data_IF_390673231748
#
_entry.id   IF_390673231748
#
_cell.length_a   1.000
_cell.length_b   1.000
_cell.length_c   1.000
_cell.angle_alpha   90.00
_cell.angle_beta   90.00
_cell.angle_gamma   90.00
#
_symmetry.space_group_name_H-M   'P 1'
#
loop_
_entity.id
_entity.type
_entity.pdbx_description
1 polymer ?
#
# COMPACT_ATOMS: atom_id res chain seq x y z
N UNK A 1 -12.80 -8.39 24.05
CA UNK A 1 -11.06 -8.33 24.80
C UNK A 1 -10.29 -7.35 24.41
N UNK A 2 -9.44 -6.33 25.23
CA UNK A 2 -9.00 -5.29 24.54
C UNK A 2 -7.72 -5.93 24.21
N UNK A 3 -6.44 -6.17 23.34
CA UNK A 3 -5.34 -6.24 22.99
C UNK A 3 -4.34 -5.41 22.90
N UNK A 4 -3.15 -5.15 23.85
CA UNK A 4 -1.88 -4.59 23.65
C UNK A 4 -1.56 -5.01 22.35
N UNK A 5 -0.53 -4.72 21.51
CA UNK A 5 0.07 -5.36 20.71
C UNK A 5 1.66 -4.40 20.60
N UNK A 6 2.92 -5.31 20.88
CA UNK A 6 3.80 -4.67 20.93
C UNK A 6 4.73 -5.30 19.73
N UNK A 7 5.04 -4.36 19.03
CA UNK A 7 6.20 -4.59 17.94
C UNK A 7 7.51 -5.16 18.61
N UNK A 8 8.21 -6.35 18.21
CA UNK A 8 8.97 -7.01 18.31
C UNK A 8 10.06 -7.06 17.21
N UNK A 9 9.68 -5.95 15.65
CA UNK A 9 10.76 -5.89 15.11
C UNK A 9 12.28 -5.30 15.64
N UNK A 10 13.35 -5.68 14.45
CA UNK A 10 14.62 -5.16 14.95
C UNK A 10 14.82 -3.58 15.16
N UNK A 11 14.20 -2.27 14.40
CA UNK A 11 13.96 -1.40 15.15
C UNK A 11 13.30 -0.83 15.98
N UNK A 12 12.21 -1.85 16.83
CA UNK A 12 11.54 -1.88 17.72
C UNK A 12 12.33 -2.05 18.88
N UNK A 13 13.51 -3.77 18.90
CA UNK A 13 14.07 -4.37 19.68
C UNK A 13 15.57 -3.56 20.25
N UNK A 14 15.90 -2.63 19.25
CA UNK A 14 17.09 -1.36 18.92
C UNK A 14 16.87 -0.18 20.17
N UNK A 15 15.26 0.07 20.07
CA UNK A 15 14.70 1.04 21.08
C UNK A 15 14.02 0.73 22.21
N UNK A 16 14.62 -0.93 22.48
CA UNK A 16 14.34 -1.65 23.90
C UNK A 16 12.47 -1.72 23.79
N UNK A 17 12.33 -2.24 22.94
CA UNK A 17 11.04 -3.10 22.95
C UNK A 17 10.74 -4.38 24.02
N UNK A 18 11.97 -5.04 24.23
CA UNK A 18 11.98 -6.25 25.38
C UNK A 18 11.95 -5.75 26.85
N UNK A 19 12.76 -4.41 27.17
CA UNK A 19 12.08 -3.59 28.06
C UNK A 19 10.49 -3.09 28.22
N UNK A 20 10.17 -2.47 27.65
CA UNK A 20 8.79 -2.11 27.53
C UNK A 20 7.71 -3.20 27.83
N UNK A 21 7.80 -4.44 27.01
CA UNK A 21 7.07 -5.77 27.14
C UNK A 21 7.27 -6.05 28.90
N UNK A 22 8.26 -6.08 29.51
CA UNK A 22 8.29 -6.60 31.14
C UNK A 22 7.69 -5.64 31.73
N UNK A 23 8.15 -4.46 31.26
CA UNK A 23 7.72 -3.22 32.17
C UNK A 23 5.91 -3.24 32.07
N UNK A 24 5.32 -3.01 31.09
CA UNK A 24 4.13 -3.22 30.56
C UNK A 24 3.33 -4.16 31.42
N UNK A 25 3.67 -5.77 31.33
CA UNK A 25 2.94 -6.56 32.40
C UNK A 25 3.28 -6.52 34.04
N UNK A 26 4.22 -5.58 34.40
CA UNK A 26 4.04 -5.20 36.05
C UNK A 26 2.86 -4.24 35.93
N UNK A 27 2.70 -3.95 35.13
CA UNK A 27 1.20 -2.39 35.62
C UNK A 27 -0.45 -2.78 34.59
N UNK A 28 0.21 -3.57 33.81
CA UNK A 28 -1.30 -3.84 33.35
C UNK A 28 -1.48 -5.24 33.64
N UNK A 29 -2.80 -5.42 34.15
CA UNK A 29 -3.63 -6.70 34.40
C UNK A 29 -3.90 -7.74 33.08
N UNK A 30 -3.15 -8.27 33.30
CA UNK A 30 -3.34 -9.50 32.21
C UNK A 30 -4.64 -10.12 32.05
N UNK A 31 -5.08 -10.46 32.86
CA UNK A 31 -6.67 -10.83 33.18
C UNK A 31 -7.66 -10.05 32.09
N UNK A 32 -7.42 -8.80 32.15
CA UNK A 32 -8.40 -7.85 31.61
C UNK A 32 -7.92 -7.39 30.51
N UNK A 33 -6.47 -7.06 29.92
CA UNK A 33 -6.17 -6.73 28.93
C UNK A 33 -5.23 -7.52 28.25
N UNK A 34 -5.24 -8.14 27.15
CA UNK A 34 -4.41 -9.39 26.38
C UNK A 34 -2.61 -8.72 25.95
N UNK A 35 -1.37 -8.62 26.26
CA UNK A 35 -0.60 -8.44 25.63
C UNK A 35 0.07 -9.32 24.80
N UNK A 36 0.34 -9.17 23.69
CA UNK A 36 0.92 -9.72 22.58
C UNK A 36 2.29 -9.32 21.76
N UNK A 37 3.17 -9.87 21.40
CA UNK A 37 3.89 -9.81 20.81
C UNK A 37 4.09 -9.64 19.43
N UNK A 38 3.67 -8.81 18.47
CA UNK A 38 3.63 -8.77 17.11
C UNK A 38 5.11 -8.54 16.38
N UNK A 39 4.54 -9.08 14.74
CA UNK A 39 6.13 -8.87 14.19
C UNK A 39 6.07 -7.55 13.57
N UNK A 40 6.70 -6.57 12.89
CA UNK A 40 7.02 -5.44 12.83
C UNK A 40 5.27 -5.21 11.99
N UNK A 41 5.12 -4.11 13.04
CA UNK A 41 3.50 -3.45 12.49
C UNK A 41 4.10 -1.91 11.73
N UNK A 42 4.88 -1.60 10.34
CA UNK A 42 5.43 -0.32 9.81
C UNK A 42 5.39 1.15 10.29
N UNK A 43 5.84 0.68 11.77
CA UNK A 43 5.87 2.08 12.31
C UNK A 43 7.28 2.11 12.47
N UNK A 44 8.28 1.64 12.39
CA UNK A 44 9.73 1.60 12.51
C UNK A 44 10.31 2.84 12.65
N UNK A 45 9.98 4.08 12.47
CA UNK A 45 10.54 5.17 12.32
C UNK A 45 10.26 5.77 13.82
N UNK A 46 9.46 5.32 14.45
CA UNK A 46 8.75 6.06 15.91
C UNK A 46 8.83 4.78 16.69
N UNK A 47 10.11 4.14 16.95
CA UNK A 47 10.33 2.96 17.21
C UNK A 47 10.50 3.48 18.87
N UNK A 48 10.34 2.61 19.68
CA UNK A 48 9.46 1.18 20.19
C UNK A 48 7.54 1.70 20.06
N UNK A 49 7.17 0.94 19.27
CA UNK A 49 6.12 0.92 18.61
C UNK A 49 5.01 -0.08 18.70
N UNK A 50 3.84 -0.02 19.11
CA UNK A 50 2.82 -0.81 19.89
C UNK A 50 1.16 -0.08 19.50
N UNK A 51 0.69 -1.28 19.44
CA UNK A 51 -1.08 -0.78 18.91
C UNK A 51 -1.96 -1.23 20.44
N UNK A 52 -2.81 -0.21 20.36
CA UNK A 52 -4.02 -0.30 21.71
C UNK A 52 -4.96 -0.57 20.81
N UNK A 53 -6.18 -1.77 20.65
CA UNK A 53 -6.91 -2.18 19.83
C UNK A 53 -6.45 -1.61 18.49
N UNK A 54 -7.12 -0.80 17.84
CA UNK A 54 -6.94 -0.19 16.63
C UNK A 54 -5.69 0.92 16.34
N UNK A 55 -5.45 1.93 17.79
CA UNK A 55 -5.08 3.07 17.61
C UNK A 55 -3.50 2.78 18.20
N UNK A 56 -2.45 3.02 16.82
CA UNK A 56 -1.20 3.06 17.08
C UNK A 56 -0.75 3.60 18.48
N UNK A 57 0.35 3.49 18.63
CA UNK A 57 1.23 4.44 19.91
C UNK A 57 2.62 4.14 19.34
N UNK A 58 2.91 5.69 19.01
CA UNK A 58 4.46 5.95 18.41
C UNK A 58 5.32 6.05 19.60
N UNK A 59 6.81 5.82 19.73
CA UNK A 59 7.33 6.16 21.09
C UNK A 59 6.84 5.33 22.19
N UNK A 60 6.38 4.53 22.54
CA UNK A 60 5.62 3.49 22.93
C UNK A 60 6.45 3.49 24.79
N UNK A 61 5.60 3.92 25.75
CA UNK A 61 6.06 3.62 27.38
C UNK A 61 4.99 2.65 27.81
N UNK A 62 5.30 2.61 28.60
CA UNK A 62 4.34 1.48 30.24
C UNK A 62 3.22 2.68 30.12
N UNK A 63 3.71 3.48 30.64
CA UNK A 63 2.61 4.89 30.77
C UNK A 63 1.49 5.21 29.51
N UNK A 64 1.88 5.39 28.65
CA UNK A 64 1.28 5.53 27.26
C UNK A 64 0.31 4.31 27.33
N UNK A 65 0.58 3.35 27.18
CA UNK A 65 -0.09 1.69 26.98
C UNK A 65 -1.13 1.92 27.64
N UNK A 66 -0.98 2.27 28.88
CA UNK A 66 -1.69 2.13 30.13
C UNK A 66 -2.75 3.11 30.29
N UNK A 67 -2.27 4.54 29.80
CA UNK A 67 -3.02 5.48 29.80
C UNK A 67 -4.38 5.18 28.20
N UNK A 68 -3.58 4.82 27.16
CA UNK A 68 -4.67 4.63 25.70
C UNK A 68 -5.22 3.26 26.42
N UNK A 69 -4.98 2.16 27.10
CA UNK A 69 -6.05 1.29 27.36
C UNK A 69 -7.53 1.69 27.44
N UNK A 70 -7.43 2.72 28.53
CA UNK A 70 -8.67 3.23 28.98
C UNK A 70 -9.15 4.79 28.26
N UNK A 71 -8.66 4.58 27.31
CA UNK A 71 -9.38 5.59 26.32
C UNK A 71 -10.35 5.06 24.94
N UNK A 72 -9.98 5.58 24.14
CA UNK A 72 -10.88 5.00 23.01
C UNK A 72 -9.96 4.36 21.90
N UNK A 73 -9.67 3.37 21.55
CA UNK A 73 -8.65 2.39 20.93
C UNK A 73 -9.16 2.51 19.67
N UNK A 74 -10.16 3.60 18.95
CA UNK A 74 -10.14 3.69 17.10
C UNK A 74 -8.98 4.14 16.87
N UNK A 75 -8.39 4.13 15.25
CA UNK A 75 -7.40 4.63 14.63
C UNK A 75 -7.37 6.02 14.74
N UNK A 76 -6.04 6.68 14.99
CA UNK A 76 -6.28 8.07 14.88
C UNK A 76 -5.72 8.17 13.48
N UNK A 77 -6.78 8.69 12.85
CA UNK A 77 -6.61 9.33 10.96
C UNK A 77 -5.58 10.79 11.10
N UNK A 78 -4.59 10.18 10.48
CA UNK A 78 -3.54 11.91 10.79
C UNK A 78 -3.81 12.71 8.99
N UNK A 79 -3.94 13.90 9.41
CA UNK A 79 -3.72 14.72 8.80
C UNK A 79 -3.50 14.34 7.14
N UNK A 80 -4.37 14.61 6.19
CA UNK A 80 -3.99 13.56 5.03
C UNK A 80 -4.96 14.53 3.50
N UNK A 81 -4.26 14.52 2.30
CA UNK A 81 -4.79 15.40 1.30
C UNK A 81 -6.06 14.59 0.68
N UNK A 82 -7.10 14.80 1.16
CA UNK A 82 -8.56 14.57 0.77
C UNK A 82 -8.85 14.65 -0.36
N UNK A 83 -9.96 13.97 -1.08
CA UNK A 83 -10.86 14.49 -2.25
C UNK A 83 -10.66 15.87 -3.16
N UNK A 84 -11.11 16.67 -1.99
CA UNK A 84 -11.15 17.96 -2.48
C UNK A 84 -10.13 18.48 -2.81
N UNK A 85 -8.58 18.49 -1.46
CA UNK A 85 -7.53 19.06 -2.08
C UNK A 85 -7.00 18.31 -2.91
N UNK A 86 -7.19 17.68 -3.50
CA UNK A 86 -6.65 16.65 -4.79
C UNK A 86 -7.04 17.34 -5.95
N UNK A 87 -8.35 18.02 -5.74
CA UNK A 87 -8.96 18.04 -7.53
C UNK A 87 -9.10 19.59 -6.95
N UNK A 88 -8.74 20.36 -5.78
CA UNK A 88 -8.34 21.84 -6.23
C UNK A 88 -6.93 21.97 -7.02
N UNK A 89 -5.80 21.01 -7.28
CA UNK A 89 -4.44 20.66 -7.38
C UNK A 89 -4.26 20.44 -9.13
N UNK A 90 -5.39 19.96 -9.37
CA UNK A 90 -5.99 19.72 -10.39
C UNK A 90 -5.61 17.80 -10.59
N UNK A 91 -6.08 16.53 -9.76
CA UNK A 91 -6.13 15.72 -9.29
C UNK A 91 -7.05 15.07 -10.26
N UNK A 92 -7.18 13.73 -11.03
CA UNK A 92 -8.08 13.13 -11.39
C UNK A 92 -7.60 13.51 -13.07
N UNK A 93 -7.15 15.39 -13.56
CA UNK A 93 -7.15 15.42 -14.40
C UNK A 93 -6.73 14.51 -15.87
N UNK A 94 -5.63 13.50 -15.40
CA UNK A 94 -4.89 12.74 -16.04
C UNK A 94 -5.95 11.51 -16.47
N UNK A 95 -6.81 10.96 -15.55
CA UNK A 95 -7.95 9.95 -15.88
C UNK A 95 -9.08 10.51 -16.53
N UNK A 96 -9.49 11.83 -16.89
CA UNK A 96 -10.38 12.62 -17.04
C UNK A 96 -9.70 12.20 -18.74
N UNK A 97 -8.71 12.35 -19.02
CA UNK A 97 -7.85 11.75 -20.36
C UNK A 97 -7.93 10.73 -21.06
N UNK A 98 -7.90 9.92 -19.78
CA UNK A 98 -8.21 8.37 -20.61
C UNK A 98 -9.60 7.97 -20.28
N UNK A 99 -10.55 8.70 -19.46
CA UNK A 99 -11.67 8.57 -20.30
C UNK A 99 -12.10 9.05 -21.00
N UNK A 100 -12.06 10.28 -21.57
CA UNK A 100 -12.40 11.01 -22.91
C UNK A 100 -11.49 10.50 -24.38
N UNK A 101 -10.70 9.71 -24.08
CA UNK A 101 -9.99 8.46 -24.97
C UNK A 101 -8.56 9.69 -25.78
N UNK A 102 -8.52 10.61 -24.75
CA UNK A 102 -7.27 11.83 -24.91
C UNK A 102 -5.89 11.20 -25.21
N UNK A 103 -5.93 9.93 -24.00
CA UNK A 103 -4.72 9.31 -23.55
C UNK A 103 -5.49 7.95 -23.82
N UNK A 104 -4.68 7.14 -24.60
CA UNK A 104 -4.90 5.56 -25.01
C UNK A 104 -4.00 4.99 -24.24
N UNK A 105 -3.91 3.46 -24.38
CA UNK A 105 -3.02 2.23 -23.95
C UNK A 105 -1.60 2.22 -23.92
N UNK A 106 -1.93 2.55 -25.82
CA UNK A 106 -0.52 2.50 -26.18
C UNK A 106 0.29 3.96 -26.48
N UNK A 107 0.07 4.91 -26.12
CA UNK A 107 0.47 6.28 -25.70
C UNK A 107 1.10 5.77 -24.34
N UNK A 108 -0.14 5.48 -23.08
CA UNK A 108 0.68 5.21 -21.94
C UNK A 108 1.73 4.37 -21.58
N UNK A 109 1.15 2.90 -22.08
CA UNK A 109 2.74 2.48 -22.45
C UNK A 109 3.95 2.50 -23.23
N UNK A 110 4.07 3.45 -24.06
CA UNK A 110 5.47 4.10 -24.56
C UNK A 110 5.52 5.45 -23.54
N UNK A 111 5.16 5.84 -22.75
CA UNK A 111 5.19 7.14 -21.88
C UNK A 111 5.81 6.18 -20.42
N UNK A 112 5.19 5.35 -20.36
CA UNK A 112 5.73 4.35 -18.85
C UNK A 112 6.98 3.46 -19.38
N UNK A 113 7.38 3.09 -20.61
CA UNK A 113 8.54 2.24 -21.09
C UNK A 113 9.73 3.86 -20.88
N UNK A 114 9.30 4.77 -21.50
CA UNK A 114 10.44 5.79 -22.27
C UNK A 114 10.69 6.14 -20.32
N UNK A 115 9.88 6.61 -19.75
CA UNK A 115 10.10 6.73 -17.84
C UNK A 115 11.11 5.85 -17.18
N UNK A 116 10.83 4.50 -17.38
CA UNK A 116 11.66 4.19 -16.96
C UNK A 116 11.28 3.57 -15.24
N UNK A 117 9.77 3.69 -15.30
CA UNK A 117 9.10 3.13 -14.15
C UNK A 117 9.17 1.55 -14.33
N UNK A 118 9.20 1.14 -12.87
CA UNK A 118 9.69 -0.33 -12.83
C UNK A 118 8.48 -0.63 -11.60
N UNK A 119 8.38 -1.90 -10.88
CA UNK A 119 7.73 -2.13 -9.82
C UNK A 119 8.19 -1.79 -8.81
N UNK A 120 7.74 -1.07 -7.62
CA UNK A 120 8.55 -0.39 -6.41
C UNK A 120 8.15 -1.56 -5.25
N UNK A 121 7.52 -2.49 -5.61
CA UNK A 121 7.23 -3.51 -4.68
C UNK A 121 8.01 -4.55 -4.30
N UNK A 122 9.70 -4.25 -4.96
CA UNK A 122 10.59 -5.41 -4.70
C UNK A 122 11.18 -5.66 -5.93
N UNK A 123 10.28 -6.44 -6.58
CA UNK A 123 10.79 -7.26 -7.92
C UNK A 123 11.06 -6.36 -9.46
N UNK A 124 10.90 -5.28 -9.29
CA UNK A 124 11.25 -4.24 -10.68
C UNK A 124 11.04 -4.84 -11.83
N UNK A 125 10.32 -5.65 -12.08
CA UNK A 125 9.29 -5.72 -13.53
C UNK A 125 8.69 -4.31 -14.06
N UNK A 126 9.38 -3.86 -15.48
CA UNK A 126 8.60 -3.07 -16.16
C UNK A 126 7.42 -2.73 -16.28
N UNK A 127 6.66 -1.70 -15.48
CA UNK A 127 5.79 -1.48 -15.62
C UNK A 127 4.66 -1.45 -16.69
N UNK A 128 5.41 -1.12 -17.86
CA UNK A 128 4.31 -0.78 -19.32
C UNK A 128 4.04 -2.61 -19.95
N UNK A 129 5.79 -3.17 -19.56
CA UNK A 129 5.60 -4.47 -20.05
C UNK A 129 4.68 -5.60 -19.35
N UNK A 130 4.60 -4.94 -18.49
CA UNK A 130 2.89 -5.91 -17.33
C UNK A 130 1.74 -5.51 -18.60
N UNK A 131 1.54 -3.92 -18.49
CA UNK A 131 0.59 -3.84 -19.08
C UNK A 131 0.09 -4.51 -20.55
N UNK A 132 0.95 -4.54 -21.47
CA UNK A 132 1.31 -4.98 -22.24
C UNK A 132 0.87 -6.63 -22.04
N UNK A 133 1.51 -7.13 -21.18
CA UNK A 133 1.45 -8.58 -20.76
C UNK A 133 -0.43 -9.09 -20.84
N UNK A 134 -0.49 -8.19 -19.71
CA UNK A 134 -2.05 -8.51 -19.61
C UNK A 134 -3.51 -7.96 -20.36
N UNK A 135 -2.87 -7.54 -21.35
CA UNK A 135 -4.20 -6.76 -22.03
C UNK A 135 -3.73 -7.86 -23.36
N UNK A 136 -2.76 -8.28 -23.82
CA UNK A 136 -2.88 -9.47 -24.48
C UNK A 136 -3.69 -10.76 -24.18
N UNK A 137 -4.26 -10.74 -23.28
CA UNK A 137 -5.16 -12.12 -22.83
C UNK A 137 -6.56 -11.56 -22.92
N UNK A 138 -7.25 -11.94 -23.32
CA UNK A 138 -8.44 -12.03 -23.76
C UNK A 138 -9.32 -12.26 -22.99
N UNK A 139 -10.91 -11.75 -22.08
CA UNK A 139 -11.36 -11.57 -21.61
C UNK A 139 -11.69 -11.38 -20.55
N UNK A 140 -12.06 -11.28 -19.33
CA UNK A 140 -12.53 -11.03 -18.41
C UNK A 140 -10.92 -10.95 -17.67
N UNK A 141 -10.30 -9.48 -17.22
CA UNK A 141 -9.04 -9.16 -16.41
C UNK A 141 -9.52 -9.03 -14.99
N UNK A 142 -8.73 -9.00 -13.90
CA UNK A 142 -8.95 -8.04 -12.47
C UNK A 142 -8.00 -7.43 -12.06
N UNK A 143 -7.94 -6.61 -11.58
CA UNK A 143 -6.29 -6.09 -10.88
C UNK A 143 -6.49 -6.04 -9.35
N UNK A 144 -4.97 -6.27 -8.91
CA UNK A 144 -4.93 -6.26 -7.85
C UNK A 144 -3.53 -5.28 -7.36
N UNK A 145 -4.19 -4.66 -6.12
CA UNK A 145 -3.09 -3.55 -5.63
C UNK A 145 -2.52 -3.96 -4.79
N UNK A 146 -1.46 -4.24 -4.25
CA UNK A 146 -0.36 -5.09 -3.37
C UNK A 146 0.00 -3.78 -2.11
N UNK A 147 -0.96 -3.92 -0.99
CA UNK A 147 -0.54 -3.19 0.19
C UNK A 147 -0.21 -3.98 1.66
N UNK A 148 0.04 -5.28 1.00
CA UNK A 148 0.30 -6.43 2.46
C UNK A 148 2.24 -5.81 2.42
N UNK A 149 2.55 -4.85 2.55
CA UNK A 149 3.66 -4.24 3.30
C UNK A 149 4.48 -4.91 4.36
N UNK A 150 4.55 -6.26 4.08
CA UNK A 150 4.73 -6.92 5.32
C UNK A 150 5.90 -6.99 5.57
N UNK A 151 7.38 -6.84 4.79
CA UNK A 151 8.87 -6.52 4.83
C UNK A 151 9.38 -5.85 6.18
N UNK A 152 9.73 -6.54 7.12
CA UNK A 152 10.08 -5.88 8.56
C UNK A 152 11.05 -4.30 8.40
N UNK A 153 10.86 -3.31 9.04
CA UNK A 153 11.31 -1.81 8.42
C UNK A 153 10.94 -1.19 7.41
N UNK A 154 9.47 -1.60 6.57
CA UNK A 154 9.54 -1.40 5.46
C UNK A 154 7.96 -0.72 5.95
N UNK A 155 7.64 0.35 5.57
CA UNK A 155 6.78 1.63 5.82
C UNK A 155 6.37 2.82 4.62
N UNK A 156 6.82 2.48 3.71
CA UNK A 156 6.57 3.67 3.06
C UNK A 156 5.46 3.75 1.96
N UNK A 157 4.57 2.59 1.83
CA UNK A 157 3.34 2.43 1.27
C UNK A 157 2.40 2.96 2.50
N UNK A 158 2.61 2.56 3.53
CA UNK A 158 1.78 3.46 4.85
C UNK A 158 1.76 4.65 4.54
N UNK A 159 3.05 5.21 3.85
CA UNK A 159 3.18 6.78 4.26
C UNK A 159 2.45 7.09 3.28
N UNK A 160 2.46 6.86 2.35
CA UNK A 160 1.82 7.34 1.09
C UNK A 160 0.12 7.45 1.19
N UNK A 161 -0.25 6.25 1.77
CA UNK A 161 -1.68 6.03 1.83
C UNK A 161 -1.79 6.78 2.98
N UNK A 162 -1.49 7.39 4.32
CA UNK A 162 -1.59 8.40 5.32
C UNK A 162 -1.40 9.86 4.56
N UNK A 163 -0.79 10.27 3.73
CA UNK A 163 -0.75 11.21 3.14
C UNK A 163 -1.20 11.82 2.35
N UNK A 164 -0.92 11.37 1.01
CA UNK A 164 -1.55 11.28 -0.53
C UNK A 164 -2.20 10.07 -1.17
N UNK A 165 -3.72 9.69 -0.59
CA UNK A 165 -4.22 8.47 -1.32
C UNK A 165 -4.73 8.68 -2.33
N UNK A 166 -4.98 9.81 -2.81
CA UNK A 166 -5.66 10.05 -4.29
C UNK A 166 -4.75 9.93 -5.22
N UNK A 167 -3.18 9.58 -5.33
CA UNK A 167 -2.71 9.77 -6.06
C UNK A 167 -2.47 7.81 -6.33
N UNK A 168 -2.07 7.48 -5.77
CA UNK A 168 -2.62 5.73 -5.85
C UNK A 168 -3.66 5.47 -6.32
N UNK A 169 -4.93 6.19 -6.24
CA UNK A 169 -6.35 5.92 -6.00
C UNK A 169 -6.58 6.21 -8.00
N UNK A 170 -6.45 7.59 -8.00
CA UNK A 170 -5.70 7.93 -9.77
C UNK A 170 -5.66 7.04 -10.48
N UNK A 171 -4.16 6.45 -10.10
CA UNK A 171 -2.99 5.66 -10.69
C UNK A 171 -3.46 4.38 -11.15
N UNK A 172 -4.11 3.89 -9.76
CA UNK A 172 -4.97 2.29 -10.31
C UNK A 172 -6.58 2.56 -11.01
N UNK A 173 -7.28 3.61 -10.94
CA UNK A 173 -8.37 3.80 -11.77
C UNK A 173 -7.88 3.80 -13.57
N UNK A 174 -6.62 4.88 -13.65
CA UNK A 174 -6.27 4.71 -15.26
C UNK A 174 -5.21 3.01 -15.48
N UNK A 175 -4.49 3.12 -14.70
CA UNK A 175 -4.04 1.44 -15.38
C UNK A 175 -5.65 0.16 -15.64
N UNK A 176 -6.88 0.49 -14.37
CA UNK A 176 -7.17 -0.38 -14.42
C UNK A 176 -8.19 -0.30 -15.96
N UNK A 177 -8.19 1.12 -16.17
CA UNK A 177 -9.45 1.47 -17.45
C UNK A 177 -8.15 1.00 -19.17
N UNK A 178 -7.09 1.78 -18.84
CA UNK A 178 -6.35 1.54 -19.90
C UNK A 178 -6.42 -0.08 -20.11
N UNK A 179 -6.05 -0.88 -19.31
CA UNK A 179 -5.76 -2.35 -19.46
C UNK A 179 -6.84 -3.09 -19.54
N UNK A 180 -8.35 -2.36 -19.29
CA UNK A 180 -9.55 -3.34 -19.44
C UNK A 180 -9.73 -4.16 -18.66
N UNK A 181 -9.50 -3.66 -17.03
CA UNK A 181 -9.75 -4.29 -16.42
C UNK A 181 -11.50 -4.37 -15.83
N UNK A 182 -12.20 -5.08 -15.14
CA UNK A 182 -13.52 -5.71 -14.60
C UNK A 182 -13.52 -5.12 -13.21
N UNK A 183 -12.58 -4.81 -12.17
CA UNK A 183 -12.80 -4.57 -11.43
C UNK A 183 -11.32 -4.83 -10.49
N UNK A 184 -11.15 -4.31 -9.37
CA UNK A 184 -10.30 -3.82 -8.36
C UNK A 184 -10.21 -4.27 -7.18
N UNK A 185 -9.07 -5.46 -7.15
CA UNK A 185 -9.24 -5.49 -5.51
C UNK A 185 -8.03 -5.40 -5.02
N UNK A 186 -8.24 -4.31 -4.16
CA UNK A 186 -6.99 -3.73 -2.98
C UNK A 186 -6.90 -4.08 -1.92
N UNK A 187 -5.58 -4.93 -2.12
CA UNK A 187 -5.37 -5.95 -0.60
C UNK A 187 -4.02 -5.10 0.68
N UNK A 188 -4.88 -4.87 1.33
CA UNK A 188 -4.28 -4.17 2.44
C UNK A 188 -3.88 -5.01 3.90
N UNK A 189 -2.83 -4.24 4.49
CA UNK A 189 -2.39 -4.82 5.86
C UNK A 189 -3.68 -4.73 6.80
N UNK A 190 -3.97 -5.23 7.76
CA UNK A 190 -4.23 -5.38 8.78
C UNK A 190 -4.08 -4.29 10.16
N UNK A 191 -2.98 -4.33 10.14
CA UNK A 191 -1.93 -3.48 11.07
C UNK A 191 -1.98 -1.96 10.52
N UNK A 192 -2.63 -1.34 9.50
CA UNK A 192 -2.65 -0.16 9.21
C UNK A 192 -4.00 0.41 9.48
N UNK A 193 -4.70 0.22 10.53
CA UNK A 193 -6.33 0.75 10.54
C UNK A 193 -6.37 1.95 10.28
N UNK A 194 -5.59 3.27 10.35
CA UNK A 194 -5.86 4.44 9.56
C UNK A 194 -6.05 4.42 8.38
N UNK A 195 -4.94 3.85 7.40
CA UNK A 195 -5.05 3.43 6.36
C UNK A 195 -6.67 2.76 5.39
N UNK A 196 -6.60 2.10 6.37
CA UNK A 196 -7.98 0.68 6.27
C UNK A 196 -9.46 2.08 6.16
N UNK A 197 -9.31 3.10 7.33
CA UNK A 197 -10.51 3.84 7.33
C UNK A 197 -10.28 5.30 6.54
N UNK A 198 -8.90 5.89 6.09
CA UNK A 198 -9.07 6.58 4.78
C UNK A 198 -9.56 6.59 3.83
N UNK A 199 -9.32 5.13 3.10
CA UNK A 199 -9.18 4.52 1.79
C UNK A 199 -10.90 4.20 1.92
N UNK A 200 -11.50 3.33 3.47
CA UNK A 200 -12.77 3.58 2.62
C UNK A 200 -13.53 4.49 2.66
N UNK A 201 -13.62 5.66 3.57
CA UNK A 201 -14.04 7.21 3.18
C UNK A 201 -13.55 7.61 2.08
N UNK A 202 -12.68 7.74 1.21
CA UNK A 202 -12.58 7.97 0.27
C UNK A 202 -13.31 7.29 -1.00
N UNK A 203 -12.77 6.17 -0.72
CA UNK A 203 -13.31 5.71 -2.19
C UNK A 203 -15.04 5.82 -2.15
N UNK A 204 -15.59 5.73 -1.24
CA UNK A 204 -16.96 5.93 -0.48
C UNK A 204 -17.33 7.04 -1.42
N UNK A 205 -16.22 8.05 -1.30
CA UNK A 205 -16.82 9.44 -1.80
C UNK A 205 -16.35 9.79 -3.68
N UNK A 206 -15.53 8.69 -3.60
CA UNK A 206 -14.97 9.05 -5.66
C UNK A 206 -16.12 8.31 -5.79
N UNK A 207 -16.53 6.92 -5.38
CA UNK A 207 -18.06 6.02 -5.60
C UNK A 207 -19.42 6.80 -6.54
N UNK A 208 -19.49 7.92 -5.59
CA UNK A 208 -20.50 9.48 -5.90
C UNK A 208 -19.96 10.23 -7.16
N UNK A 209 -18.59 10.17 -7.78
CA UNK A 209 -18.19 10.88 -9.36
C UNK A 209 -18.40 10.27 -10.18
N UNK A 210 -18.78 11.21 -11.35
CA UNK A 210 -19.08 10.37 -12.70
C UNK A 210 -17.28 9.86 -13.24
N UNK A 211 -16.27 9.84 -12.80
CA UNK A 211 -14.73 9.42 -13.03
C UNK A 211 -14.20 8.41 -12.86
N UNK A 212 -15.28 7.96 -11.31
CA UNK A 212 -15.03 6.61 -10.93
C UNK A 212 -15.29 5.14 -11.73
N UNK A 213 -15.00 5.01 -12.45
CA UNK A 213 -15.77 3.66 -13.25
C UNK A 213 -15.68 2.34 -13.42
N UNK A 214 -14.22 1.95 -12.60
CA UNK A 214 -13.44 0.45 -12.44
C UNK A 214 -14.21 0.08 -10.67
N UNK A 215 -14.84 -0.25 -10.26
CA UNK A 215 -15.11 -1.09 -9.27
C UNK A 215 -14.29 -1.94 -8.35
N UNK A 216 -13.74 -0.73 -7.25
CA UNK A 216 -12.62 -1.27 -6.10
C UNK A 216 -13.05 -1.87 -4.60
N UNK A 217 -13.06 -3.20 -4.35
CA UNK A 217 -13.27 -3.32 -3.22
C UNK A 217 -11.44 -4.05 -2.22
N UNK A 218 -11.51 -3.28 -1.21
CA UNK A 218 -10.99 -3.42 -0.20
C UNK A 218 -10.94 -4.97 0.21
N UNK A 219 -9.98 -6.22 0.40
CA UNK A 219 -9.62 -7.13 1.15
C UNK A 219 -8.49 -6.77 2.63
N UNK A 220 -8.73 -7.00 3.07
CA UNK A 220 -8.26 -7.14 4.58
C UNK A 220 -7.11 -8.22 4.42
N UNK A 221 -5.92 -7.97 4.56
CA UNK A 221 -4.60 -9.01 4.53
C UNK A 221 -4.81 -10.27 5.60
N UNK A 222 -3.90 -11.31 5.53
CA UNK A 222 -4.40 -12.13 6.34
C UNK A 222 -3.20 -12.81 7.41
N UNK A 223 -2.39 -11.08 7.58
CA UNK A 223 -1.56 -10.85 8.80
C UNK A 223 -0.25 -11.75 8.52
N UNK A 224 0.15 -12.67 7.32
CA UNK A 224 0.86 -13.20 6.91
C UNK A 224 1.95 -12.80 5.81
N UNK A 225 3.44 -12.73 6.30
CA UNK A 225 4.64 -11.93 5.48
C UNK A 225 4.13 -12.78 3.88
N UNK A 226 4.12 -14.16 3.96
CA UNK A 226 4.00 -14.43 2.25
C UNK A 226 2.81 -14.05 1.28
N UNK A 227 1.51 -13.37 2.11
CA UNK A 227 0.95 -12.63 1.41
C UNK A 227 1.08 -11.72 0.88
N UNK A 228 2.76 -11.21 0.79
CA UNK A 228 2.87 -9.97 0.16
C UNK A 228 3.64 -10.55 -1.27
N UNK A 229 3.58 -11.94 -1.47
CA UNK A 229 4.16 -12.29 -2.49
C UNK A 229 3.04 -12.35 -3.84
N UNK A 230 3.19 -12.04 -4.85
CA UNK A 230 1.80 -11.85 -5.40
C UNK A 230 0.70 -13.13 -6.10
N UNK A 231 1.31 -14.35 -5.41
CA UNK A 231 0.44 -15.46 -6.02
C UNK A 231 0.03 -15.63 -4.77
N UNK A 232 0.57 -16.27 -3.70
CA UNK A 232 0.11 -16.28 -2.07
C UNK A 232 -1.06 -15.03 -2.07
N UNK A 233 -1.26 -13.96 -2.11
CA UNK A 233 -1.61 -12.28 -2.07
C UNK A 233 -3.08 -13.33 -2.48
N UNK A 234 -3.67 -13.43 -4.23
CA UNK A 234 -4.14 -13.97 -4.78
C UNK A 234 -5.10 -15.25 -4.55
N UNK A 235 -4.48 -16.05 -3.63
CA UNK A 235 -5.03 -16.98 -3.14
C UNK A 235 -5.88 -16.80 -1.62
N UNK A 236 -5.02 -15.83 -1.25
CA UNK A 236 -5.85 -15.17 0.22
C UNK A 236 -7.30 -14.52 -0.32
N UNK A 237 -7.17 -13.74 -1.60
CA UNK A 237 -8.32 -12.83 -2.05
C UNK A 237 -9.51 -14.15 -2.69
N UNK A 238 -9.01 -14.34 -2.87
CA UNK A 238 -9.82 -16.00 -3.30
C UNK A 238 -10.62 -16.67 -2.18
N UNK A 239 -10.26 -16.59 -0.68
CA UNK A 239 -10.13 -16.91 0.69
C UNK A 239 -9.95 -18.22 0.99
N UNK A 240 -8.65 -18.93 0.19
CA UNK A 240 -7.86 -20.07 0.40
C UNK A 240 -6.79 -19.68 1.48
N UNK A 241 -6.17 -20.68 1.92
CA UNK A 241 -4.57 -20.55 2.42
C UNK A 241 -3.22 -19.74 1.06
N UNK A 242 -2.82 -18.60 1.95
CA UNK A 242 -2.04 -18.16 1.09
C UNK A 242 -0.86 -18.74 0.75
N UNK A 243 -0.84 -19.65 0.03
CA UNK A 243 0.33 -20.49 -0.31
C UNK A 243 1.03 -19.64 -1.84
N UNK A 244 2.04 -19.90 -2.10
CA UNK A 244 2.66 -19.29 -3.40
C UNK A 244 2.40 -20.41 -4.80
N UNK A 245 1.72 -19.96 -5.69
CA UNK A 245 1.61 -21.19 -6.49
C UNK A 245 2.47 -21.38 -7.79
N UNK A 246 2.60 -22.70 -7.95
CA UNK A 246 3.97 -22.93 -9.34
C UNK A 246 3.46 -21.84 -10.65
N UNK A 247 4.95 -21.32 -10.82
CA UNK A 247 4.56 -20.93 -12.20
C UNK A 247 5.55 -21.76 -13.55
N UNK A 248 5.71 -21.75 -14.44
CA UNK A 248 4.15 -21.16 -15.08
C UNK A 248 2.71 -21.48 -14.80
N UNK A 249 1.78 -21.44 -15.10
CA UNK A 249 1.02 -20.27 -15.94
C UNK A 249 1.62 -18.70 -14.45
N UNK A 250 2.18 -17.40 -14.98
CA UNK A 250 2.26 -16.78 -13.97
C UNK A 250 0.36 -15.82 -14.06
N UNK A 251 0.48 -14.61 -13.33
CA UNK A 251 -0.58 -14.51 -12.85
C UNK A 251 -1.49 -13.41 -13.93
N UNK A 252 -0.40 -13.04 -14.86
CA UNK A 252 -0.93 -12.30 -16.24
C UNK A 252 -1.46 -12.83 -16.97
N UNK A 253 -1.52 -14.33 -16.84
CA UNK A 253 -2.35 -15.28 -17.57
C UNK A 253 -3.17 -15.88 -16.83
N UNK A 254 -3.00 -16.41 -15.65
CA UNK A 254 -4.06 -17.06 -14.55
C UNK A 254 -4.21 -16.54 -13.54
N UNK A 255 -4.36 -15.59 -12.57
CA UNK A 255 -4.56 -14.99 -11.71
C UNK A 255 -5.88 -14.87 -10.70
N UNK A 256 -6.61 -13.80 -10.25
CA UNK A 256 -7.39 -14.02 -9.79
C UNK A 256 -8.34 -14.62 -10.38
N UNK A 257 -9.28 -15.81 -9.74
CA UNK A 257 -10.55 -16.19 -10.21
C UNK A 257 -10.17 -16.87 -11.68
N UNK A 258 -8.68 -17.19 -11.59
CA UNK A 258 -8.32 -18.39 -12.87
C UNK A 258 -8.64 -17.10 -14.26
N UNK A 259 -8.64 -15.71 -14.08
CA UNK A 259 -8.60 -14.84 -15.03
C UNK A 259 -7.15 -13.87 -15.42
N UNK A 260 -6.90 -13.41 -16.53
CA UNK A 260 -5.67 -12.92 -16.50
C UNK A 260 -5.71 -11.21 -15.48
N UNK A 261 -4.46 -11.02 -14.65
CA UNK A 261 -4.62 -10.38 -13.20
C UNK A 261 -3.92 -9.66 -13.58
N UNK A 262 -4.25 -7.66 -13.14
CA UNK A 262 -2.95 -6.89 -13.46
C UNK A 262 -2.32 -6.95 -11.89
N UNK A 263 -1.22 -7.14 -11.71
CA UNK A 263 -1.12 -7.19 -10.16
C UNK A 263 -0.02 -5.20 -10.28
N UNK A 264 0.06 -4.96 -9.25
CA UNK A 264 0.62 -3.46 -8.46
C UNK A 264 1.17 -3.28 -6.96
N UNK A 265 2.08 -2.65 -6.95
CA UNK A 265 2.37 -2.11 -5.53
C UNK A 265 1.75 -1.11 -5.83
N UNK A 266 1.60 -0.36 -4.03
CA UNK A 266 0.86 1.15 -3.90
C UNK A 266 1.65 2.19 -4.67
N UNK A 267 3.04 1.99 -4.20
CA UNK A 267 3.90 3.37 -5.14
C UNK A 267 4.14 3.38 -6.48
N UNK A 268 4.15 2.36 -7.25
CA UNK A 268 4.30 1.90 -8.87
C UNK A 268 2.89 2.99 -8.85
N UNK A 269 1.88 2.44 -8.49
CA UNK A 269 0.87 2.88 -9.16
C UNK A 269 0.61 4.94 -8.58
N UNK A 270 0.98 5.16 -7.12
CA UNK A 270 1.42 6.74 -6.97
C UNK A 270 1.83 7.17 -8.10
N UNK A 271 2.91 6.97 -8.42
CA UNK A 271 3.70 8.01 -10.03
C UNK A 271 3.05 8.08 -11.28
N UNK A 272 1.84 6.77 -11.16
CA UNK A 272 1.47 6.56 -12.85
C UNK A 272 0.89 8.03 -13.23
N UNK A 273 0.05 8.96 -12.64
CA UNK A 273 -0.81 10.10 -12.92
C UNK A 273 0.08 11.08 -13.26
N UNK A 274 1.32 11.08 -12.33
CA UNK A 274 2.00 12.51 -12.67
C UNK A 274 2.67 11.79 -14.16
N UNK A 275 3.67 10.65 -13.92
CA UNK A 275 4.57 10.45 -15.45
C UNK A 275 3.46 10.67 -16.70
N UNK A 276 2.20 10.12 -16.52
CA UNK A 276 1.43 10.48 -17.83
C UNK A 276 1.05 12.26 -17.62
N UNK A 277 0.89 12.62 -16.91
CA UNK A 277 0.75 14.05 -17.18
C UNK A 277 1.72 15.27 -17.41
N UNK A 278 3.18 14.66 -16.43
CA UNK A 278 4.47 15.38 -17.03
C UNK A 278 5.45 15.07 -17.87
N UNK A 279 4.96 13.96 -18.30
CA UNK A 279 6.31 13.17 -19.45
C UNK A 279 7.53 12.27 -18.57
N UNK A 280 7.62 10.93 -19.59
CA UNK A 280 8.33 10.59 -19.50
C UNK A 280 9.77 11.07 -18.86
N UNK A 281 10.07 11.67 -19.90
CA UNK A 281 11.79 12.85 -19.24
C UNK A 281 11.86 13.39 -17.88
N UNK A 282 10.32 13.79 -17.32
CA UNK A 282 10.31 14.42 -16.34
C UNK A 282 10.48 13.25 -15.31
N UNK A 283 10.00 11.93 -15.32
CA UNK A 283 10.54 11.14 -13.86
C UNK A 283 11.79 10.42 -14.24
N UNK A 284 11.95 9.93 -15.76
CA UNK A 284 13.09 9.81 -15.87
C UNK A 284 14.41 10.56 -15.13
N UNK A 285 13.91 12.31 -15.25
CA UNK A 285 15.43 13.18 -15.01
C UNK A 285 15.40 13.45 -13.57
N UNK A 286 14.42 12.39 -12.82
CA UNK A 286 14.61 12.31 -11.30
C UNK A 286 15.37 11.47 -11.12
N UNK A 287 15.72 10.52 -12.03
CA UNK A 287 16.93 9.93 -11.47
C UNK A 287 18.32 10.55 -12.06
N UNK A 288 19.47 9.67 -11.01
CA UNK A 288 20.50 9.99 -11.12
C UNK A 288 21.52 9.65 -12.51
N UNK A 289 21.20 9.04 -12.98
CA UNK A 289 21.78 8.89 -14.89
C UNK A 289 20.46 8.35 -15.59
N UNK A 290 21.29 7.95 -16.93
CA UNK A 290 19.96 7.00 -17.52
C UNK A 290 19.88 5.61 -17.97
N UNK A 291 20.44 5.07 -16.79
CA UNK A 291 20.94 3.67 -16.48
C UNK A 291 20.06 3.54 -15.01
N UNK A 292 19.68 4.97 -14.20
CA UNK A 292 18.70 5.08 -13.25
C UNK A 292 17.85 6.07 -13.05
N UNK A 293 16.91 5.64 -13.62
CA UNK A 293 15.61 6.65 -14.28
C UNK A 293 14.83 6.65 -13.11
N UNK A 294 14.12 8.05 -12.42
CA UNK A 294 13.44 8.02 -11.58
C UNK A 294 13.48 7.82 -10.56
N UNK A 295 12.33 7.91 -9.46
CA UNK A 295 12.97 8.03 -8.01
C UNK A 295 11.94 6.51 -6.89
N UNK A 296 12.11 6.06 -6.05
CA UNK A 296 11.86 5.71 -5.00
C UNK A 296 12.07 5.67 -3.62
N UNK A 297 11.32 5.42 -3.27
CA UNK A 297 10.87 5.33 -1.67
C UNK A 297 12.22 4.25 -0.70
N UNK A 298 12.57 5.18 0.52
CA UNK A 298 13.34 4.05 1.08
C UNK A 298 12.95 4.07 2.51
N UNK A 299 12.41 3.84 3.03
CA UNK A 299 12.12 2.84 4.77
C UNK A 299 13.17 3.23 5.43
N UNK A 300 13.65 4.25 6.33
CA UNK A 300 14.64 4.52 6.69
C UNK A 300 14.23 4.73 8.50
N UNK A 301 15.01 3.70 9.36
CA UNK A 301 14.63 3.51 11.17
C UNK A 301 16.03 3.35 11.39
N UNK A 302 15.98 3.18 12.57
CA UNK A 302 16.91 2.65 13.54
C UNK A 302 17.88 3.53 14.26
N UNK A 303 18.93 3.54 14.31
CA UNK A 303 20.21 5.05 14.36
C UNK A 303 20.35 5.43 13.71
N UNK A 304 19.10 6.24 13.19
CA UNK A 304 19.43 7.57 12.35
C UNK A 304 19.23 8.49 12.73
N UNK A 305 19.51 9.67 12.96
CA UNK A 305 19.39 10.66 12.85
C UNK A 305 17.83 11.07 12.47
N UNK A 306 17.23 11.09 10.87
CA UNK A 306 16.16 11.33 10.97
C UNK A 306 15.48 10.23 10.24
N UNK A 307 15.31 9.50 10.85
CA UNK A 307 14.44 8.23 10.62
C UNK A 307 12.78 8.68 9.59
N UNK A 308 12.13 8.46 8.83
CA UNK A 308 11.40 8.26 8.14
C UNK A 308 11.36 8.04 6.54
N UNK A 309 10.28 8.28 5.92
CA UNK A 309 10.27 7.60 4.69
C UNK A 309 11.23 8.41 3.85
N UNK A 310 12.37 8.50 2.82
CA UNK A 310 13.22 9.24 2.08
C UNK A 310 12.85 8.87 0.44
#
# INVERSE_FOLDING_TARGET
ELTIRICDGLSCEMAGAQHLIKNVKEIIDENKIRIQKVPCIGRCANAPAAQVGKKAVNNATPLKLLKFSKEDTTPEIPDYQNLSDYLNIGGYECLKKVISKKLNLENAISILAKSGLRGLGGAGFPADKKWQIVNSYNGIRYMTINGDEGEPGTFKDRFWLESEPHKMLEGAQIAALLVGCNKIYLYMRDEYPAVLEILKAEIEKLEKTNFWLVPMEIRRGAGAYICGEESAMIESIEGKRGLPRHRPPYIAEKGLFGRPTLNHNIETLFWIPEILSKGSEWFAGLGFNENHKGVRSYSVSGRVLNPGVK
#
